data_IF_698471845228
#
_entry.id   IF_698471845228
#
_cell.length_a   1.000
_cell.length_b   1.000
_cell.length_c   1.000
_cell.angle_alpha   90.00
_cell.angle_beta   90.00
_cell.angle_gamma   90.00
#
_symmetry.space_group_name_H-M   'P 1'
#
loop_
_entity.id
_entity.type
_entity.pdbx_description
1 polymer ?
#
# COMPACT_ATOMS: atom_id res chain seq x y z
N UNK A 1 -6.98 6.20 -9.11
CA UNK A 1 -5.60 7.01 -8.95
C UNK A 1 -4.29 6.24 -9.95
N UNK A 2 -3.66 7.76 -10.15
CA UNK A 2 -2.62 7.01 -11.20
C UNK A 2 -1.60 6.30 -10.42
N UNK A 3 -0.66 5.33 -11.05
CA UNK A 3 0.27 4.36 -10.98
C UNK A 3 1.66 5.50 -10.78
N UNK A 4 2.15 4.96 -9.65
CA UNK A 4 3.87 6.01 -9.53
C UNK A 4 4.83 4.89 -9.97
N UNK A 5 5.67 5.38 -10.06
CA UNK A 5 6.64 5.14 -10.87
C UNK A 5 7.72 4.19 -9.40
N UNK A 6 8.49 2.96 -9.71
CA UNK A 6 8.98 2.62 -8.79
C UNK A 6 10.22 3.42 -8.67
N UNK A 7 10.61 4.66 -9.47
CA UNK A 7 11.57 4.74 -9.28
C UNK A 7 11.71 5.73 -7.99
N UNK A 8 10.16 6.34 -7.86
CA UNK A 8 9.28 7.10 -6.76
C UNK A 8 9.59 6.34 -5.30
N UNK A 9 8.77 5.19 -5.42
CA UNK A 9 8.99 4.51 -4.08
C UNK A 9 10.36 3.76 -4.05
N UNK A 10 11.18 3.64 -4.57
CA UNK A 10 12.84 3.41 -4.03
C UNK A 10 13.54 4.70 -3.76
N UNK A 11 12.89 6.04 -4.32
CA UNK A 11 13.23 7.16 -3.33
C UNK A 11 12.66 7.32 -1.94
N UNK A 12 11.33 7.06 -2.24
CA UNK A 12 11.23 7.16 -0.62
C UNK A 12 11.71 6.19 0.36
N UNK A 13 11.95 4.98 -0.12
CA UNK A 13 12.50 3.91 0.56
C UNK A 13 14.05 4.42 0.99
N UNK A 14 14.54 5.11 0.38
CA UNK A 14 16.44 5.23 0.33
C UNK A 14 16.30 6.70 1.28
N UNK A 15 15.53 7.31 0.97
CA UNK A 15 15.06 8.68 1.90
C UNK A 15 14.27 8.87 3.11
N UNK A 16 13.54 8.18 3.34
CA UNK A 16 12.68 7.60 4.36
C UNK A 16 12.74 6.61 5.46
N UNK A 17 12.31 6.84 6.72
CA UNK A 17 12.40 5.44 7.62
C UNK A 17 10.77 4.87 7.01
N UNK A 18 11.29 3.77 6.43
CA UNK A 18 9.67 3.02 6.27
C UNK A 18 9.53 2.09 7.96
N UNK A 19 8.66 1.78 8.01
CA UNK A 19 7.97 1.04 9.00
C UNK A 19 7.37 -0.54 9.10
N UNK A 20 6.99 -0.75 7.48
CA UNK A 20 6.60 -1.75 7.27
C UNK A 20 7.57 -2.82 6.69
N UNK A 21 7.69 -4.19 6.99
CA UNK A 21 8.58 -5.03 6.22
C UNK A 21 8.20 -5.21 4.78
N UNK A 22 6.91 -5.09 4.61
CA UNK A 22 6.66 -4.94 3.28
C UNK A 22 6.78 -3.85 2.43
N UNK A 23 6.62 -2.88 2.90
CA UNK A 23 7.22 -1.54 2.29
C UNK A 23 8.67 -1.63 1.87
N UNK A 24 9.42 -1.93 3.16
CA UNK A 24 11.05 -2.39 2.86
C UNK A 24 11.10 -3.30 1.44
N UNK A 25 10.35 -4.57 1.65
CA UNK A 25 10.82 -5.57 0.31
C UNK A 25 9.94 -5.01 -0.96
N UNK A 26 8.92 -4.51 -0.91
CA UNK A 26 8.34 -3.45 -2.60
C UNK A 26 8.73 -2.49 -2.67
N UNK A 27 9.15 -1.40 -1.95
CA UNK A 27 9.83 -0.50 -2.66
C UNK A 27 11.17 -0.70 -3.14
N UNK A 28 11.84 -1.75 -2.57
CA UNK A 28 13.64 -1.61 -2.77
C UNK A 28 13.61 -2.45 -3.97
N UNK A 29 12.61 -2.78 -4.89
CA UNK A 29 13.00 -3.91 -5.63
C UNK A 29 13.80 -3.08 -6.67
N UNK A 30 14.72 -3.95 -7.77
CA UNK A 30 15.49 -3.01 -8.67
C UNK A 30 15.34 -2.65 -10.07
N UNK A 31 13.91 -3.51 -10.26
CA UNK A 31 13.41 -3.19 -11.52
C UNK A 31 11.64 -3.29 -11.41
N UNK A 32 11.04 -3.33 -12.26
CA UNK A 32 9.31 -3.34 -12.26
C UNK A 32 9.06 -4.73 -12.27
N UNK A 33 9.82 -5.14 -13.34
CA UNK A 33 9.48 -6.85 -13.45
C UNK A 33 9.82 -7.67 -11.94
N UNK A 34 10.88 -6.96 -11.17
CA UNK A 34 10.92 -7.59 -9.97
C UNK A 34 9.96 -7.66 -8.89
N UNK A 35 9.37 -5.77 -8.98
CA UNK A 35 8.06 -5.65 -8.52
C UNK A 35 7.11 -6.31 -8.71
N UNK A 36 6.99 -6.55 -10.07
CA UNK A 36 6.01 -7.55 -10.51
C UNK A 36 5.67 -8.87 -9.87
N UNK A 37 6.96 -9.57 -10.03
CA UNK A 37 7.18 -11.11 -9.34
C UNK A 37 6.66 -10.66 -7.46
N UNK A 38 7.02 -9.66 -7.50
CA UNK A 38 6.88 -9.94 -5.59
C UNK A 38 5.42 -9.76 -5.63
N UNK A 39 4.87 -8.72 -6.01
CA UNK A 39 3.17 -8.76 -5.82
C UNK A 39 2.71 -10.04 -6.44
N UNK A 40 2.88 -10.45 -7.29
CA UNK A 40 2.63 -11.73 -8.11
C UNK A 40 2.22 -12.55 -6.91
N UNK A 41 3.36 -13.08 -6.55
CA UNK A 41 3.99 -13.96 -5.29
C UNK A 41 2.69 -13.54 -4.08
N UNK A 42 2.99 -12.36 -3.86
CA UNK A 42 1.73 -11.81 -2.61
C UNK A 42 0.09 -12.24 -2.82
N UNK A 43 0.27 -12.14 -3.96
CA UNK A 43 -1.37 -12.28 -4.72
C UNK A 43 -1.96 -13.66 -5.31
N UNK A 44 -0.53 -14.72 -5.21
CA UNK A 44 -0.39 -15.86 -5.01
C UNK A 44 -0.88 -16.23 -3.55
N UNK A 45 -0.33 -16.00 -2.98
CA UNK A 45 -0.45 -16.38 -1.57
C UNK A 45 -1.76 -15.98 -1.21
N UNK A 46 -2.04 -14.85 -1.04
CA UNK A 46 -3.50 -14.34 -0.49
C UNK A 46 -4.68 -15.18 -1.70
N UNK A 47 -4.13 -15.12 -2.70
CA UNK A 47 -5.41 -15.95 -3.68
C UNK A 47 -5.31 -17.84 -3.03
N UNK A 48 -4.63 -17.86 -2.21
CA UNK A 48 -4.45 -19.77 -1.25
C UNK A 48 -5.34 -19.39 -0.33
N UNK A 49 -5.10 -18.06 0.74
CA UNK A 49 -6.34 -17.52 1.81
C UNK A 49 -7.51 -17.54 1.43
N UNK A 50 -8.00 -17.52 0.15
CA UNK A 50 -9.37 -17.62 -0.04
C UNK A 50 -9.66 -15.93 -0.84
N UNK A 51 -8.68 -14.86 -1.00
CA UNK A 51 -9.19 -13.47 -1.17
C UNK A 51 -9.34 -13.88 -2.39
N UNK A 52 -10.39 -12.40 -2.99
CA UNK A 52 -10.42 -12.37 -4.16
C UNK A 52 -9.41 -11.62 -4.89
N UNK A 53 -9.43 -11.44 -6.52
CA UNK A 53 -8.43 -11.01 -6.96
C UNK A 53 -8.67 -9.18 -6.84
N UNK A 54 -10.13 -8.46 -6.79
CA UNK A 54 -10.02 -7.37 -6.14
C UNK A 54 -9.60 -6.80 -5.12
N UNK A 55 -10.07 -7.86 -4.08
CA UNK A 55 -9.35 -7.53 -2.51
C UNK A 55 -8.12 -7.69 -2.77
N UNK A 56 -7.77 -8.24 -3.22
CA UNK A 56 -5.71 -7.88 -3.27
C UNK A 56 -5.40 -7.01 -4.21
N UNK A 57 -5.63 -6.67 -5.59
CA UNK A 57 -4.98 -5.09 -5.71
C UNK A 57 -5.46 -4.35 -4.95
N UNK A 58 -6.65 -3.77 -4.60
CA UNK A 58 -7.32 -3.06 -3.39
C UNK A 58 -6.35 -2.70 -2.22
N UNK A 59 -5.68 -4.37 -1.70
CA UNK A 59 -4.93 -4.07 -0.70
C UNK A 59 -3.53 -3.60 -0.93
N UNK A 60 -2.94 -4.32 -2.42
CA UNK A 60 -1.74 -3.94 -2.83
C UNK A 60 -1.58 -2.60 -2.60
N UNK A 61 -2.50 -1.74 -3.50
CA UNK A 61 -2.61 -0.53 -3.94
C UNK A 61 -2.61 0.28 -2.39
N UNK A 62 -3.87 -0.10 -1.37
CA UNK A 62 -3.69 0.93 -0.29
C UNK A 62 -3.06 0.68 0.80
N UNK A 63 -2.93 -0.53 1.11
CA UNK A 63 -1.67 -0.86 1.93
C UNK A 63 -0.36 0.45 2.27
N UNK A 64 0.27 0.71 1.07
CA UNK A 64 1.17 1.24 1.69
C UNK A 64 1.02 2.83 1.58
N UNK A 65 0.00 3.21 1.50
CA UNK A 65 -0.88 4.49 1.51
C UNK A 65 -1.41 4.58 3.32
N UNK A 66 -1.48 3.36 3.80
CA UNK A 66 -1.71 3.45 5.12
C UNK A 66 -0.87 2.93 5.66
N UNK A 67 0.03 2.45 5.95
CA UNK A 67 0.97 1.50 7.12
C UNK A 67 2.40 2.93 6.77
N UNK A 68 2.71 3.24 5.56
CA UNK A 68 4.24 4.52 5.29
C UNK A 68 3.28 5.90 5.34
N UNK A 69 2.11 6.00 5.68
CA UNK A 69 1.60 7.88 5.57
C UNK A 69 2.42 8.68 6.21
N UNK A 70 3.21 8.25 6.96
CA UNK A 70 4.48 9.30 7.89
C UNK A 70 5.60 9.48 6.89
N UNK A 71 6.42 8.86 6.39
CA UNK A 71 7.54 8.46 5.15
C UNK A 71 6.52 9.04 3.70
N UNK A 72 5.61 8.72 3.38
CA UNK A 72 4.79 9.58 1.94
C UNK A 72 4.85 10.78 2.28
N UNK A 73 4.31 11.20 3.68
CA UNK A 73 4.15 12.97 3.70
C UNK A 73 5.66 13.51 3.75
N UNK A 74 6.28 12.63 4.21
CA UNK A 74 7.83 13.11 4.60
C UNK A 74 8.26 13.49 3.09
N UNK A 75 8.34 12.71 2.53
CA UNK A 75 8.95 12.34 1.32
C UNK A 75 8.57 13.90 0.58
N UNK A 76 7.02 13.51 0.26
CA UNK A 76 6.46 14.53 -0.63
C UNK A 76 6.76 16.19 -0.29
N UNK A 77 6.98 16.29 1.26
CA UNK A 77 7.14 17.72 1.59
C UNK A 77 8.35 18.13 1.20
N UNK A 78 9.25 17.45 2.29
CA UNK A 78 10.80 17.65 1.69
C UNK A 78 11.23 17.96 0.29
N UNK A 79 10.72 16.77 -0.49
CA UNK A 79 11.29 17.06 -1.90
C UNK A 79 10.21 17.91 -2.96
N UNK A 80 9.71 18.54 -1.92
CA UNK A 80 8.54 19.72 -2.85
C UNK A 80 7.68 18.77 -3.90
N UNK A 81 7.39 17.66 -4.19
CA UNK A 81 6.73 16.54 -5.33
C UNK A 81 4.78 16.83 -4.69
N UNK A 82 4.48 17.55 -4.43
CA UNK A 82 2.98 18.10 -4.60
C UNK A 82 2.23 17.23 -4.70
N UNK A 83 2.42 17.49 -6.15
CA UNK A 83 1.94 16.81 -7.29
C UNK A 83 1.34 15.12 -7.28
N UNK A 84 2.41 14.40 -6.59
CA UNK A 84 2.30 13.35 -5.99
C UNK A 84 1.15 12.69 -5.12
N UNK A 85 0.69 13.71 -4.43
CA UNK A 85 -1.04 13.47 -3.64
C UNK A 85 -1.93 13.53 -4.43
N UNK A 86 -1.71 13.38 -5.74
CA UNK A 86 -2.96 12.72 -6.81
C UNK A 86 -2.92 11.16 -6.32
N UNK A 87 -1.65 10.73 -6.79
CA UNK A 87 -1.53 9.48 -6.66
C UNK A 87 -1.38 8.51 -5.19
N UNK A 88 -1.01 9.63 -4.09
CA UNK A 88 -0.02 9.02 -2.98
C UNK A 88 -1.24 10.20 -1.82
N UNK A 89 -2.63 9.98 -1.89
CA UNK A 89 -3.53 10.59 -0.71
C UNK A 89 -2.81 10.31 0.54
N UNK A 90 -3.08 11.38 1.39
CA UNK A 90 -2.61 10.82 2.67
C UNK A 90 -4.26 10.17 3.68
N UNK A 91 -3.40 9.00 4.12
CA UNK A 91 -4.85 8.22 4.33
C UNK A 91 -4.04 7.92 5.67
N UNK A 92 -4.57 8.12 6.96
CA UNK A 92 -4.36 7.78 8.37
C UNK A 92 -4.92 6.54 9.34
N UNK A 93 -6.00 6.41 8.80
CA UNK A 93 -6.96 5.30 9.32
C UNK A 93 -7.22 4.10 8.43
N UNK A 94 -7.61 3.06 8.94
CA UNK A 94 -8.13 1.68 8.56
C UNK A 94 -9.74 2.40 7.68
N UNK A 95 -10.66 2.87 8.48
CA UNK A 95 -11.65 3.98 7.97
C UNK A 95 -11.42 4.69 6.23
N UNK A 96 -10.44 5.60 6.07
CA UNK A 96 -10.16 6.00 4.95
C UNK A 96 -9.20 5.24 4.05
N UNK A 97 -8.52 4.12 4.05
CA UNK A 97 -8.16 3.37 3.32
C UNK A 97 -9.53 2.67 3.01
N UNK A 98 -10.51 1.70 3.73
CA UNK A 98 -11.08 1.32 3.08
C UNK A 98 -12.16 2.42 2.43
N UNK A 99 -12.52 3.14 2.59
CA UNK A 99 -13.55 4.26 1.73
C UNK A 99 -13.06 5.07 0.82
N UNK A 100 -11.67 4.54 0.41
CA UNK A 100 -10.78 5.04 -0.71
C UNK A 100 -10.43 3.66 -1.70
N UNK A 101 -10.51 3.05 -1.16
CA UNK A 101 -10.75 0.97 -1.84
C UNK A 101 -11.60 0.83 -2.24
N UNK A 102 -13.08 1.33 -1.88
CA UNK A 102 -14.45 0.58 -1.98
C UNK A 102 -15.06 1.88 -3.00
N UNK A 103 -13.93 2.83 -3.36
CA UNK A 103 -14.71 3.87 -4.24
C UNK A 103 -14.03 3.72 -5.83
N UNK A 104 -12.33 3.78 -5.98
CA UNK A 104 -11.56 2.89 -6.92
C UNK A 104 -11.89 2.12 -7.07
N UNK A 105 -11.99 0.12 -6.63
CA UNK A 105 -12.06 -0.53 -7.03
C UNK A 105 -13.63 -1.44 -7.33
N UNK A 106 -14.79 -0.37 -6.61
CA UNK A 106 -16.28 -0.95 -6.35
C UNK A 106 -15.99 -2.39 -5.96
N UNK A 107 -16.00 -2.02 -4.62
CA UNK A 107 -16.05 -3.01 -3.69
C UNK A 107 -17.49 -3.32 -3.05
N UNK A 108 -17.71 -4.80 -2.99
CA UNK A 108 -19.04 -5.00 -2.68
C UNK A 108 -18.90 -4.54 -1.00
N UNK A 109 -19.89 -5.22 -0.36
CA UNK A 109 -19.75 -5.18 1.34
C UNK A 109 -19.27 -6.47 1.79
N UNK A 110 -19.16 -7.47 0.93
CA UNK A 110 -18.42 -8.56 1.71
C UNK A 110 -16.42 -7.99 1.20
N UNK A 111 -16.87 -7.86 0.33
CA UNK A 111 -15.11 -7.63 -0.19
C UNK A 111 -14.81 -6.49 0.92
N UNK A 112 -15.17 -5.60 0.97
CA UNK A 112 -14.99 -4.58 1.96
C UNK A 112 -14.64 -4.73 3.26
N UNK A 113 -15.49 -6.17 3.79
CA UNK A 113 -15.01 -6.38 5.09
C UNK A 113 -13.76 -7.15 5.01
N UNK A 114 -13.78 -8.18 4.02
CA UNK A 114 -12.30 -8.71 3.91
C UNK A 114 -11.06 -8.09 3.90
N UNK A 115 -11.44 -6.82 3.01
CA UNK A 115 -9.71 -5.54 2.35
C UNK A 115 -10.27 -4.98 4.21
N UNK A 116 -11.21 -4.60 5.17
CA UNK A 116 -11.04 -4.01 6.41
C UNK A 116 -10.40 -5.17 7.28
N UNK A 117 -10.35 -6.04 7.02
CA UNK A 117 -9.77 -7.53 8.27
C UNK A 117 -7.90 -7.57 7.58
N UNK A 118 -8.07 -7.20 6.35
CA UNK A 118 -6.70 -7.27 5.99
C UNK A 118 -5.62 -6.09 6.10
N UNK A 119 -6.55 -4.87 6.21
CA UNK A 119 -5.65 -3.85 6.68
C UNK A 119 -5.42 -3.88 8.38
N UNK A 120 -6.40 -3.94 9.28
CA UNK A 120 -6.47 -3.92 10.19
C UNK A 120 -4.88 -4.95 10.81
N UNK A 121 -5.40 -6.54 10.16
CA UNK A 121 -4.13 -7.17 10.63
C UNK A 121 -3.15 -6.58 9.96
N UNK A 122 -2.13 -5.88 9.35
CA UNK A 122 -1.45 -5.49 8.89
C UNK A 122 -0.96 -4.40 9.90
N UNK A 123 -1.85 -3.44 10.34
CA UNK A 123 -1.58 -2.46 11.49
C UNK A 123 -1.12 -3.16 12.80
N UNK A 124 -2.29 -4.00 12.83
CA UNK A 124 -1.62 -4.35 14.29
C UNK A 124 -0.38 -5.29 14.24
N UNK A 125 -0.07 -5.66 13.15
CA UNK A 125 1.79 -6.65 12.74
C UNK A 125 2.90 -5.47 13.21
N UNK A 126 2.35 -3.79 12.71
CA UNK A 126 3.28 -2.79 12.90
C UNK A 126 3.06 -2.38 14.10
N UNK A 127 2.21 -2.14 14.95
CA UNK A 127 2.22 -1.75 16.51
C UNK A 127 3.31 -2.74 16.71
N UNK A 128 3.15 -4.20 16.91
CA UNK A 128 3.87 -5.40 17.77
C UNK A 128 5.24 -5.09 17.36
N UNK A 129 5.75 -4.78 16.35
CA UNK A 129 7.31 -4.71 16.36
C UNK A 129 7.79 -3.08 16.25
N UNK A 130 6.66 -2.12 16.82
CA UNK A 130 7.40 -0.61 17.04
C UNK A 130 7.78 -0.76 18.64
#
# INVERSE_FOLDING_TARGET
MTQVPLTVWNQIAHEQPLLSQWALTMFNQPTPEALSQALAKESDWLTSQGHSARVISAYQQILPLLVEHHALTQFITSSEAYSLRTALPEVTTVAEALRLATQEFSLTDSESSELSQLLRKAVHLLVQKS
#
